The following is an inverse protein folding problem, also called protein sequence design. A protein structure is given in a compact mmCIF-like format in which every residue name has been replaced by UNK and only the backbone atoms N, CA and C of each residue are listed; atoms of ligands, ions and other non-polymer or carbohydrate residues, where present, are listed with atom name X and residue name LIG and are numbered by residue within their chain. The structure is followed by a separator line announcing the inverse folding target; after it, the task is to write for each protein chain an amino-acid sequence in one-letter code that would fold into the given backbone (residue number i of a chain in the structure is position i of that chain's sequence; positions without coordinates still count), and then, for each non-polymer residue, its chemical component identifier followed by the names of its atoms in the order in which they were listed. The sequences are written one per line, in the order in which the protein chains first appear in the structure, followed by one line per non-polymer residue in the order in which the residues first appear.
data_IF_362089664378
#
_entry.id   IF_362089664378
#
_cell.length_a   1.000
_cell.length_b   1.000
_cell.length_c   1.000
_cell.angle_alpha   90.00
_cell.angle_beta   90.00
_cell.angle_gamma   90.00
#
_symmetry.space_group_name_H-M   'P 1'
#
loop_
_entity.id
_entity.type
_entity.pdbx_description
1 polymer ?
#
# COMPACT_ATOMS: atom_id res chain seq x y z
N UNK A 1 -15.62 18.05 19.73
CA UNK A 1 -14.68 18.73 19.85
C UNK A 1 -13.50 17.00 18.94
N UNK A 2 -14.37 17.32 17.86
CA UNK A 2 -13.25 15.82 17.16
C UNK A 2 -12.54 16.42 16.15
N UNK A 3 -12.75 17.98 15.29
CA UNK A 3 -12.04 18.56 14.29
C UNK A 3 -10.50 18.11 14.32
N UNK A 4 -9.51 18.13 15.53
CA UNK A 4 -8.26 18.56 15.60
C UNK A 4 -7.58 17.08 15.04
N UNK A 5 -8.16 15.93 15.98
CA UNK A 5 -7.66 14.64 15.64
C UNK A 5 -7.92 14.17 14.02
N UNK A 6 -8.87 14.60 13.90
CA UNK A 6 -9.22 14.07 12.45
C UNK A 6 -8.21 14.67 11.19
N UNK A 7 -7.69 15.46 11.48
CA UNK A 7 -6.81 16.71 11.04
C UNK A 7 -5.35 15.68 11.02
N UNK A 8 -5.42 15.80 12.26
CA UNK A 8 -3.80 15.10 12.59
C UNK A 8 -3.68 14.15 11.69
N UNK A 9 -4.61 13.09 12.07
CA UNK A 9 -4.56 11.73 11.62
C UNK A 9 -4.63 11.87 9.86
N UNK A 10 -5.07 12.61 9.46
CA UNK A 10 -5.14 13.00 7.98
C UNK A 10 -3.57 13.24 7.55
N UNK A 11 -2.67 14.45 8.01
CA UNK A 11 -1.81 14.79 7.78
C UNK A 11 -0.99 13.50 8.11
N UNK A 12 -1.04 12.50 8.99
CA UNK A 12 -0.12 11.23 9.31
C UNK A 12 -0.32 10.28 7.86
N UNK A 13 -1.56 9.96 7.70
CA UNK A 13 -2.02 9.22 6.42
C UNK A 13 -1.15 10.21 5.12
N UNK A 14 -1.01 11.30 5.03
CA UNK A 14 -0.64 11.62 3.67
C UNK A 14 0.85 11.84 3.57
N UNK A 15 1.69 12.11 4.74
CA UNK A 15 3.32 11.83 5.09
C UNK A 15 3.30 10.68 4.85
N UNK A 16 2.59 9.54 5.31
CA UNK A 16 3.22 8.39 4.99
C UNK A 16 2.88 7.89 3.74
N UNK A 17 1.89 7.95 2.78
CA UNK A 17 1.77 7.72 1.85
C UNK A 17 2.51 8.24 1.29
N UNK A 18 3.31 9.44 1.11
CA UNK A 18 4.08 10.26 0.39
C UNK A 18 5.25 9.74 0.61
N UNK A 19 5.73 9.44 1.43
CA UNK A 19 7.17 8.84 1.95
C UNK A 19 7.30 7.15 1.46
N UNK A 20 6.06 6.93 1.75
CA UNK A 20 6.17 5.29 1.19
C UNK A 20 6.45 5.17 -0.12
N UNK A 21 5.51 6.17 -1.63
CA UNK A 21 5.57 6.31 -2.78
C UNK A 21 6.71 6.80 -2.87
N UNK A 22 7.73 7.59 -2.67
CA UNK A 22 8.77 8.12 -2.84
C UNK A 22 10.13 6.96 -2.95
N UNK A 23 9.76 5.86 -1.56
CA UNK A 23 10.73 4.88 -1.98
C UNK A 23 11.30 4.23 -2.68
N UNK A 24 9.73 4.22 -3.54
CA UNK A 24 9.63 3.38 -4.93
C UNK A 24 10.85 4.07 -6.14
N UNK A 25 10.88 5.12 -5.98
CA UNK A 25 12.03 5.97 -6.98
C UNK A 25 13.40 5.65 -7.12
N UNK A 26 13.72 5.39 -5.83
CA UNK A 26 15.15 5.02 -5.33
C UNK A 26 15.50 3.77 -5.85
N UNK A 27 14.38 2.78 -6.16
CA UNK A 27 14.52 1.65 -6.61
C UNK A 27 14.70 1.42 -8.16
N UNK A 28 14.16 2.75 -8.78
CA UNK A 28 14.38 2.63 -9.98
C UNK A 28 15.59 3.84 -10.68
N UNK A 29 16.57 3.99 -9.66
CA UNK A 29 17.76 4.60 -9.75
C UNK A 29 18.64 3.77 -10.93
N UNK A 30 19.22 4.14 -11.84
CA UNK A 30 19.95 3.64 -12.62
C UNK A 30 21.21 2.73 -12.10
N UNK A 31 21.90 2.93 -11.21
CA UNK A 31 22.74 2.68 -10.40
C UNK A 31 21.90 0.94 -9.72
N UNK A 32 20.82 1.04 -9.38
CA UNK A 32 20.09 -0.01 -9.02
C UNK A 32 19.69 -1.10 -9.92
N UNK A 33 19.49 -0.43 -10.99
CA UNK A 33 18.62 -0.79 -12.33
C UNK A 33 20.26 -1.88 -12.77
N UNK A 34 21.07 -1.04 -12.69
CA UNK A 34 22.37 -1.83 -13.33
C UNK A 34 23.00 -2.53 -12.29
N UNK A 35 22.89 -2.51 -11.50
CA UNK A 35 23.25 -3.46 -10.56
C UNK A 35 22.00 -4.91 -10.59
N UNK A 36 21.15 -5.14 -11.51
CA UNK A 36 20.67 -5.61 -10.81
C UNK A 36 19.99 -6.82 -9.49
N UNK A 37 20.07 -5.93 -8.87
CA UNK A 37 19.89 -6.22 -7.38
C UNK A 37 18.89 -6.92 -6.85
N UNK A 38 18.84 -8.30 -6.12
CA UNK A 38 17.40 -9.22 -5.75
C UNK A 38 16.31 -8.38 -5.19
N UNK A 39 15.51 -8.65 -5.34
CA UNK A 39 14.22 -7.82 -4.82
C UNK A 39 14.28 -7.87 -3.11
N UNK A 40 14.68 -9.38 -2.89
CA UNK A 40 14.88 -9.60 -1.20
C UNK A 40 15.63 -8.91 -0.62
N UNK A 41 16.77 -8.37 -1.28
CA UNK A 41 18.12 -7.31 -0.81
C UNK A 41 17.70 -5.73 -0.09
N UNK A 42 16.69 -5.73 -1.32
CA UNK A 42 15.60 -4.39 -0.76
C UNK A 42 14.59 -4.28 0.59
N UNK A 43 14.27 -6.03 0.39
CA UNK A 43 13.27 -5.94 1.17
C UNK A 43 13.98 -6.11 2.68
N UNK A 44 15.15 -6.75 2.49
CA UNK A 44 15.86 -7.26 4.10
C UNK A 44 16.67 -5.52 4.47
N UNK A 45 16.93 -4.34 3.49
CA UNK A 45 17.19 -3.03 3.99
C UNK A 45 15.91 -2.30 4.37
N UNK A 46 14.84 -2.62 4.10
CA UNK A 46 13.73 -2.01 4.32
C UNK A 46 13.12 -2.72 6.11
N UNK A 47 13.50 -4.22 6.37
CA UNK A 47 13.06 -4.41 7.70
C UNK A 47 14.24 -4.17 8.12
N UNK A 48 15.71 -4.30 8.15
CA UNK A 48 16.37 -3.36 9.25
C UNK A 48 16.18 -2.28 9.61
N UNK A 49 15.62 -1.03 8.82
CA UNK A 49 15.50 -0.09 8.87
C UNK A 49 13.98 0.36 10.05
N UNK A 50 13.13 -0.02 9.60
CA UNK A 50 11.77 -0.97 10.60
C UNK A 50 12.40 -1.31 12.03
N UNK A 51 12.97 -2.20 11.76
CA UNK A 51 13.80 -3.09 13.21
C UNK A 51 14.24 -1.81 13.81
N UNK A 52 15.46 -1.11 13.57
CA UNK A 52 16.30 -0.24 14.36
C UNK A 52 15.29 1.51 14.63
N UNK A 53 13.77 1.60 13.62
CA UNK A 53 13.68 2.74 13.91
C UNK A 53 12.58 2.07 15.34
N UNK A 54 12.03 1.06 14.81
CA UNK A 54 11.41 0.49 16.23
C UNK A 54 12.00 0.00 17.78
N UNK A 55 13.56 -0.26 17.65
CA UNK A 55 14.07 -0.08 18.79
C UNK A 55 14.46 1.17 19.06
N UNK A 56 14.37 2.50 18.62
CA UNK A 56 14.81 3.81 18.74
C UNK A 56 13.35 4.66 19.30
N UNK A 57 12.03 3.78 18.96
CA UNK A 57 11.10 4.32 19.72
C UNK A 57 10.89 3.65 21.13
N UNK A 58 11.14 2.35 21.09
CA UNK A 58 11.78 2.04 23.13
C UNK A 58 12.40 1.92 23.44
N UNK A 59 13.53 2.97 23.14
CA UNK A 59 14.02 3.44 24.02
C UNK A 59 13.86 4.81 24.30
N UNK A 60 13.03 5.22 23.73
CA UNK A 60 12.59 6.97 23.39
C UNK A 60 12.10 6.82 24.98
N UNK A 61 10.68 5.76 24.71
CA UNK A 61 10.13 5.35 25.60
C UNK A 61 9.91 5.20 27.25
N UNK A 62 11.24 3.99 26.69
CA UNK A 62 11.69 3.78 28.31
C UNK A 62 12.45 5.38 29.22
N UNK A 63 13.28 5.93 27.75
CA UNK A 63 13.57 7.29 28.44
C UNK A 63 12.75 8.19 29.13
N UNK A 64 11.57 8.19 28.58
CA UNK A 64 10.19 9.09 28.65
C UNK A 64 9.56 8.60 30.54
N UNK A 65 9.85 7.15 30.79
CA UNK A 65 9.03 6.40 31.80
C UNK A 65 7.75 6.36 31.41
N UNK A 66 7.23 5.87 29.84
CA UNK A 66 6.09 5.03 29.91
C UNK A 66 6.43 3.72 30.62
N UNK A 67 4.75 3.55 31.03
CA UNK A 67 4.03 2.37 31.76
C UNK A 67 4.36 1.36 31.10
N UNK A 68 3.97 1.48 29.73
CA UNK A 68 4.07 0.11 29.16
C UNK A 68 5.30 0.41 27.55
N UNK A 69 6.47 0.48 27.87
CA UNK A 69 7.81 0.66 26.80
C UNK A 69 7.71 -0.59 25.58
N UNK A 70 6.95 -1.50 26.28
CA UNK A 70 6.88 -2.60 24.87
C UNK A 70 5.98 -3.63 25.55
N UNK A 71 5.00 -3.70 24.08
CA UNK A 71 3.87 -5.02 24.11
C UNK A 71 4.01 -6.21 23.53
N UNK A 72 4.46 -7.01 23.26
CA UNK A 72 4.55 -7.99 22.26
C UNK A 72 3.43 -9.17 22.22
N UNK A 73 2.62 -8.75 20.73
CA UNK A 73 1.48 -9.83 20.53
C UNK A 73 1.83 -10.47 19.06
N UNK A 74 1.28 -12.12 19.11
CA UNK A 74 1.34 -12.46 18.31
C UNK A 74 0.72 -12.08 17.11
N UNK A 75 -0.46 -11.19 17.05
CA UNK A 75 -0.74 -10.70 16.02
C UNK A 75 -0.15 -9.56 15.22
N UNK A 76 0.91 -8.91 15.72
CA UNK A 76 2.39 -8.24 15.34
C UNK A 76 3.37 -8.97 14.40
N UNK A 77 3.72 -9.96 15.03
CA UNK A 77 4.06 -11.27 14.24
C UNK A 77 3.43 -11.55 12.96
N UNK A 78 2.48 -11.70 13.27
CA UNK A 78 1.64 -12.56 12.07
C UNK A 78 1.39 -11.29 11.09
N UNK A 79 1.03 -10.11 11.21
CA UNK A 79 1.63 -8.74 10.04
C UNK A 79 2.55 -8.96 9.60
N UNK A 80 3.75 -9.29 10.47
CA UNK A 80 5.09 -8.80 9.73
C UNK A 80 5.46 -10.40 8.94
N UNK A 81 4.89 -11.54 9.21
CA UNK A 81 5.12 -12.54 8.08
C UNK A 81 4.22 -12.45 6.96
N UNK A 82 3.02 -11.31 6.52
CA UNK A 82 2.40 -11.32 5.68
C UNK A 82 2.71 -10.44 5.20
N UNK A 83 3.40 -9.33 5.77
CA UNK A 83 4.12 -8.18 5.44
C UNK A 83 5.09 -8.10 4.37
N UNK A 84 5.81 -9.19 4.50
CA UNK A 84 7.53 -9.67 4.03
C UNK A 84 6.81 -9.63 2.31
N UNK A 85 6.24 -10.84 2.29
CA UNK A 85 6.28 -11.84 0.91
C UNK A 85 5.38 -10.17 0.28
N UNK A 86 4.26 -9.97 1.11
CA UNK A 86 3.96 -8.91 0.23
C UNK A 86 4.72 -7.54 -0.58
N UNK A 87 5.59 -7.43 0.46
CA UNK A 87 7.12 -6.64 -0.01
C UNK A 87 7.83 -6.95 -1.31
N UNK A 88 8.35 -8.22 -0.73
CA UNK A 88 9.16 -8.57 -2.50
C UNK A 88 8.11 -8.92 -3.51
N UNK A 89 6.82 -9.22 -3.56
CA UNK A 89 6.21 -9.32 -4.72
C UNK A 89 5.84 -8.24 -5.39
N UNK A 90 5.59 -6.67 -4.30
CA UNK A 90 5.46 -5.79 -4.79
C UNK A 90 6.65 -5.76 -5.67
N UNK A 91 8.12 -5.55 -5.11
CA UNK A 91 9.12 -4.88 -6.06
C UNK A 91 9.26 -5.57 -6.91
N UNK A 92 9.03 -7.56 -7.02
CA UNK A 92 9.21 -8.28 -8.06
C UNK A 92 8.08 -7.30 -9.12
N UNK A 93 6.67 -7.01 -8.77
CA UNK A 93 5.95 -6.57 -9.55
C UNK A 93 6.61 -4.72 -10.80
N UNK A 94 7.52 -4.09 -9.78
CA UNK A 94 8.08 -2.79 -10.42
C UNK A 94 8.58 -3.38 -11.80
N UNK A 95 8.99 -4.13 -12.14
CA UNK A 95 9.65 -3.89 -13.54
C UNK A 95 9.02 -4.50 -14.57
N UNK A 96 8.08 -5.20 -14.30
CA UNK A 96 6.82 -5.79 -15.39
C UNK A 96 5.68 -4.64 -15.55
N UNK A 97 5.22 -3.86 -14.80
CA UNK A 97 3.84 -3.44 -14.10
C UNK A 97 4.19 -1.46 -14.06
N UNK A 98 5.79 -1.15 -13.75
CA UNK A 98 6.12 0.09 -13.38
C UNK A 98 5.70 0.55 -12.21
N UNK A 99 5.90 1.55 -11.49
CA UNK A 99 6.57 1.82 -10.12
C UNK A 99 4.19 2.62 -10.43
N UNK A 100 4.32 3.51 -10.92
CA UNK A 100 3.05 4.58 -10.94
C UNK A 100 2.26 3.59 -10.45
N UNK A 101 1.29 1.89 -11.54
CA UNK A 101 0.65 1.13 -11.92
C UNK A 101 0.88 0.63 -10.19
N UNK A 102 1.77 -0.16 -9.98
CA UNK A 102 1.95 -1.05 -8.90
C UNK A 102 1.83 -0.35 -7.31
N UNK A 103 1.79 1.53 -7.23
CA UNK A 103 1.58 2.06 -6.27
C UNK A 103 0.42 2.25 -6.18
N UNK A 104 -0.30 2.50 -7.26
CA UNK A 104 -2.01 2.82 -7.42
C UNK A 104 -3.46 1.22 -6.99
N UNK A 105 -2.12 0.24 -7.87
CA UNK A 105 -3.37 -1.18 -7.43
C UNK A 105 -2.95 -1.61 -6.20
N UNK A 106 -1.80 -1.73 -5.17
CA UNK A 106 -1.74 -2.24 -4.27
C UNK A 106 -2.39 -1.55 -3.16
N UNK A 107 -2.53 -0.08 -2.69
CA UNK A 107 -3.47 0.32 -1.90
C UNK A 107 -5.00 0.23 -2.48
N UNK A 108 -5.32 -0.15 -3.62
CA UNK A 108 -7.09 -0.19 -4.28
C UNK A 108 -7.06 -1.62 -4.00
N UNK A 109 -6.56 -2.90 -3.66
CA UNK A 109 -6.37 -4.16 -2.91
C UNK A 109 -6.38 -4.08 -1.79
N UNK A 110 -5.63 -3.56 -1.39
CA UNK A 110 -5.42 -3.51 0.12
C UNK A 110 -6.30 -2.74 0.87
N UNK A 111 -7.50 -1.45 0.47
CA UNK A 111 -8.47 -1.09 0.69
C UNK A 111 -9.38 -1.96 0.85
N UNK A 112 -9.68 -2.82 -0.32
CA UNK A 112 -11.07 -4.07 -0.35
C UNK A 112 -10.77 -4.57 0.08
N UNK A 113 -9.74 -5.61 0.72
CA UNK A 113 -9.39 -6.20 1.64
C UNK A 113 -9.56 -6.22 2.64
N UNK A 114 -8.62 -4.86 3.37
CA UNK A 114 -9.45 -4.01 5.01
C UNK A 114 -10.61 -4.03 4.83
N UNK A 115 -11.69 -3.23 3.92
CA UNK A 115 -13.00 -3.34 4.18
C UNK A 115 -13.68 -4.56 4.21
N UNK A 116 -13.70 -5.75 3.27
CA UNK A 116 -14.33 -6.92 3.89
C UNK A 116 -13.58 -7.31 4.93
N UNK A 117 -12.51 -7.47 5.55
CA UNK A 117 -12.24 -8.17 6.33
C UNK A 117 -12.66 -6.95 7.45
N UNK A 118 -12.51 -5.97 7.34
CA UNK A 118 -13.20 -4.72 8.52
C UNK A 118 -14.43 -5.36 9.39
N UNK A 119 -15.35 -5.42 8.04
CA UNK A 119 -16.82 -5.67 8.18
C UNK A 119 -17.04 -7.29 8.50
N UNK A 120 -16.39 -8.32 8.25
CA UNK A 120 -16.65 -9.49 8.38
C UNK A 120 -15.82 -9.94 9.49
N UNK A 121 -15.03 -9.51 9.55
CA UNK A 121 -14.33 -10.45 10.69
C UNK A 121 -14.13 -9.42 11.83
N UNK A 122 -13.69 -8.07 11.87
CA UNK A 122 -13.96 -7.19 12.69
C UNK A 122 -15.05 -7.25 13.44
N UNK A 123 -16.27 -7.14 12.21
CA UNK A 123 -17.79 -6.79 12.96
C UNK A 123 -17.83 -4.95 12.91
N UNK A 124 -16.90 -4.00 12.17
CA UNK A 124 -17.23 -3.07 12.29
C UNK A 124 -18.39 -2.66 11.80
N UNK A 125 -19.46 -1.82 12.51
CA UNK A 125 -20.69 -1.07 12.41
C UNK A 125 -20.51 0.16 10.65
N UNK A 126 -20.84 -0.71 9.80
CA UNK A 126 -20.94 0.73 8.90
C UNK A 126 -21.89 2.03 9.18
N UNK A 127 -21.36 2.92 9.12
CA UNK A 127 -21.87 4.61 9.46
C UNK A 127 -23.14 4.44 8.14
N UNK A 128 -24.71 4.76 8.70
CA UNK A 128 -25.60 5.09 7.81
C UNK A 128 -25.76 6.69 7.54
N UNK A 129 -25.70 6.79 6.16
CA UNK A 129 -26.00 7.97 6.38
C UNK A 129 -27.55 8.34 5.38
N UNK A 130 -27.89 9.58 5.82
CA UNK A 130 -29.34 10.00 5.78
C UNK A 130 -29.63 10.84 7.12
N UNK A 131 -30.86 11.37 6.33
CA UNK A 131 -31.51 11.86 7.44
C UNK A 131 -33.33 12.07 7.31
N UNK A 132 -34.10 11.67 7.79
CA UNK A 132 -35.20 10.54 7.60
C UNK A 132 -36.26 9.88 6.73
N UNK A 133 -35.99 8.78 7.45
CA UNK A 133 -36.72 7.68 6.52
C UNK A 133 -36.02 6.65 6.14
N UNK A 134 -35.10 7.38 4.98
CA UNK A 134 -34.36 6.66 3.91
C UNK A 134 -32.79 6.67 4.61
N UNK A 135 -32.48 5.56 5.57
CA UNK A 135 -30.95 5.23 6.03
C UNK A 135 -30.31 4.42 5.09
N UNK A 136 -28.96 5.02 3.82
CA UNK A 136 -28.75 3.95 2.94
C UNK A 136 -26.95 3.92 3.52
N UNK A 137 -26.09 2.92 2.82
CA UNK A 137 -25.00 2.40 3.50
C UNK A 137 -24.26 3.25 2.08
N UNK A 138 -23.25 3.98 1.99
CA UNK A 138 -22.51 4.45 1.56
C UNK A 138 -21.11 3.52 0.75
N UNK A 139 -21.01 2.94 1.72
CA UNK A 139 -19.67 2.38 1.87
C UNK A 139 -19.34 1.22 0.51
N UNK A 140 -20.48 0.00 0.15
CA UNK A 140 -20.43 -0.41 -1.03
C UNK A 140 -20.34 -0.05 -2.22
N UNK A 141 -20.97 1.18 -1.99
CA UNK A 141 -21.14 1.86 -3.58
C UNK A 141 -19.32 2.65 -3.78
N UNK A 142 -18.44 3.58 -2.83
CA UNK A 142 -17.49 3.61 -3.29
C UNK A 142 -16.60 2.62 -3.03
N UNK A 143 -16.94 1.32 -2.26
CA UNK A 143 -15.78 0.10 -2.59
C UNK A 143 -16.10 -0.62 -4.19
N UNK A 144 -17.25 -0.16 -4.61
CA UNK A 144 -17.73 -0.37 -6.15
C UNK A 144 -16.90 0.32 -7.35
N UNK A 145 -16.95 1.62 -6.89
CA UNK A 145 -16.03 2.71 -7.33
C UNK A 145 -14.17 2.49 -7.74
N UNK A 146 -13.78 2.22 -6.66
CA UNK A 146 -12.49 1.89 -6.30
C UNK A 146 -12.10 0.49 -7.24
N UNK A 147 -12.87 -0.57 -7.41
CA UNK A 147 -12.97 -1.85 -7.94
C UNK A 147 -13.21 -1.26 -9.57
N UNK A 148 -13.98 -0.97 -9.48
CA UNK A 148 -14.01 -0.35 -11.30
C UNK A 148 -12.37 0.81 -11.89
N UNK A 149 -12.26 1.47 -11.29
CA UNK A 149 -11.44 1.87 -11.02
C UNK A 149 -9.81 1.39 -11.60
N UNK A 150 -9.97 0.53 -10.66
CA UNK A 150 -8.85 -0.73 -10.64
C UNK A 150 -8.45 -1.39 -11.98
N UNK A 151 -9.69 -1.83 -12.29
CA UNK A 151 -10.46 -3.03 -13.54
C UNK A 151 -9.78 -1.81 -14.82
N UNK A 152 -10.39 -0.85 -14.72
CA UNK A 152 -10.05 0.57 -16.04
C UNK A 152 -8.50 0.44 -15.81
N UNK A 153 -8.04 1.01 -14.78
CA UNK A 153 -6.24 1.43 -15.40
C UNK A 153 -5.86 -0.16 -15.62
N UNK A 154 -6.61 -1.41 -14.87
CA UNK A 154 -5.41 -2.51 -15.76
C UNK A 154 -5.63 -2.55 -16.88
N UNK A 155 -6.95 -2.54 -17.80
CA UNK A 155 -7.38 -2.41 -19.38
C UNK A 155 -7.06 -1.68 -19.98
N UNK A 156 -6.80 -0.35 -19.16
CA UNK A 156 -5.72 0.83 -20.16
C UNK A 156 -4.73 -0.09 -20.62
N UNK A 157 -3.42 -0.35 -19.85
CA UNK A 157 -2.48 -0.68 -19.98
C UNK A 157 -2.48 -1.99 -20.90
N UNK A 158 -3.34 -3.02 -20.98
CA UNK A 158 -3.51 -4.06 -21.77
C UNK A 158 -3.61 -3.51 -23.07
N UNK A 159 -4.89 -2.56 -23.09
CA UNK A 159 -5.28 -0.98 -24.55
C UNK A 159 -3.55 -0.81 -24.99
N UNK A 160 -2.87 -0.12 -24.22
CA UNK A 160 -1.84 0.46 -24.61
C UNK A 160 -0.35 -0.39 -24.94
N UNK A 161 -0.07 -1.48 -24.58
CA UNK A 161 0.75 -2.65 -24.80
C UNK A 161 0.60 -3.15 -26.29
N UNK A 162 -0.64 -3.36 -26.69
CA UNK A 162 -0.89 -3.79 -28.03
C UNK A 162 -0.14 -3.38 -29.30
N UNK A 163 -0.83 -1.70 -29.21
CA UNK A 163 -0.32 -1.26 -30.32
C UNK A 163 1.53 -1.10 -30.31
N UNK A 164 1.97 -1.32 -29.23
CA UNK A 164 3.39 -0.98 -29.39
C UNK A 164 4.30 -2.05 -30.13
N UNK A 165 3.91 -2.98 -29.41
CA UNK A 165 3.73 -4.56 -30.79
C UNK A 165 3.24 -5.20 -31.63
N UNK A 166 1.98 -4.71 -32.21
CA UNK A 166 2.46 -4.78 -33.66
C UNK A 166 3.50 -3.72 -34.66
N UNK A 167 3.70 -2.65 -33.82
CA UNK A 167 4.11 -1.67 -34.40
C UNK A 167 6.21 -2.17 -34.53
N UNK A 168 6.29 -3.01 -34.00
CA UNK A 168 7.80 -3.27 -33.89
C UNK A 168 7.69 -5.04 -34.75
N UNK A 169 6.38 -5.67 -35.00
CA UNK A 169 6.64 -6.99 -35.68
C UNK A 169 6.49 -5.82 -37.05
N UNK A 170 5.79 -5.21 -37.71
CA UNK A 170 5.91 -4.05 -38.73
C UNK A 170 7.49 -3.93 -39.04
N UNK A 171 7.85 -3.13 -38.42
CA UNK A 171 9.31 -2.98 -38.61
C UNK A 171 10.54 -3.94 -38.85
N UNK A 172 9.83 -4.92 -38.24
CA UNK A 172 10.76 -6.48 -38.29
C UNK A 172 10.52 -7.55 -39.74
N UNK A 173 9.53 -7.25 -40.24
CA UNK A 173 9.40 -7.51 -41.86
C UNK A 173 9.24 -6.54 -43.04
N UNK A 174 9.69 -5.47 -42.60
CA UNK A 174 10.56 -4.63 -43.34
C UNK A 174 11.65 -4.60 -44.22
#
# INVERSE_FOLDING_TARGET
MSGSIDAVAAVYAFLGSFLMGSSFLAMKAPAVLKAQVHPVVFQTYRSFWVFVAGCGFVLADAVRGEKVVFAFTWWGVLAAVCWIPCGICNIAAVPRLGVALTQAVNPGVSVILNFVAGVALVGQHMKKHGSGGGAFVLAPWYMGGVAMGLVGMVAAIHACKRPALDSVEEAIDE
#
